data_IF_332499423772
#
_entry.id   IF_332499423772
#
_cell.length_a   1.000
_cell.length_b   1.000
_cell.length_c   1.000
_cell.angle_alpha   90.00
_cell.angle_beta   90.00
_cell.angle_gamma   90.00
#
_symmetry.space_group_name_H-M   'P 1'
#
loop_
_entity.id
_entity.type
_entity.pdbx_description
1 polymer ?
#
# COMPACT_ATOMS: atom_id res chain seq x y z
N UNK A 1 -25.96 7.51 10.84
CA UNK A 1 -27.24 7.42 11.33
C UNK A 1 -27.77 9.09 10.64
N UNK A 2 -29.19 9.66 9.57
CA UNK A 2 -29.26 10.88 9.97
C UNK A 2 -30.61 11.23 9.85
N UNK A 3 -31.07 11.67 10.77
CA UNK A 3 -32.80 11.75 11.49
C UNK A 3 -33.00 12.93 11.29
N UNK A 4 -34.54 13.80 10.69
CA UNK A 4 -34.26 15.09 10.19
C UNK A 4 -36.16 15.05 10.78
N UNK A 5 -36.38 16.04 11.23
CA UNK A 5 -38.25 17.23 11.04
C UNK A 5 -37.48 18.09 10.48
N UNK A 6 -38.47 18.71 10.68
CA UNK A 6 -39.00 20.09 9.71
C UNK A 6 -38.16 21.17 10.32
N UNK A 7 -37.33 20.92 11.79
CA UNK A 7 -36.77 22.09 12.21
C UNK A 7 -35.86 21.63 12.35
N UNK A 8 -35.50 20.33 12.60
CA UNK A 8 -33.96 19.52 13.11
C UNK A 8 -33.91 18.54 12.85
N UNK A 9 -32.28 18.56 12.42
CA UNK A 9 -31.78 17.53 11.83
C UNK A 9 -30.40 17.18 12.86
N UNK A 10 -30.49 15.61 13.16
CA UNK A 10 -29.58 14.57 14.03
C UNK A 10 -28.31 13.87 12.86
N UNK A 11 -27.36 14.30 12.98
CA UNK A 11 -26.13 13.50 12.31
C UNK A 11 -25.66 13.13 13.41
N UNK A 12 -25.47 11.26 13.11
CA UNK A 12 -24.75 10.12 13.91
C UNK A 12 -23.77 9.85 13.10
N UNK A 13 -22.54 9.79 14.00
CA UNK A 13 -21.60 8.99 13.00
C UNK A 13 -19.89 8.95 13.87
N UNK A 14 -19.15 8.38 13.00
CA UNK A 14 -18.01 7.83 14.03
C UNK A 14 -16.96 9.11 13.69
N UNK A 15 -16.11 9.77 14.72
CA UNK A 15 -14.73 10.36 14.41
C UNK A 15 -13.52 9.86 15.29
N UNK A 16 -12.89 9.79 14.99
CA UNK A 16 -10.90 9.93 15.10
C UNK A 16 -11.11 10.88 16.69
N UNK A 17 -10.53 9.60 17.64
CA UNK A 17 -10.26 10.90 18.90
C UNK A 17 -9.39 12.16 18.61
N UNK A 18 -8.45 11.78 18.18
CA UNK A 18 -7.60 13.02 17.52
C UNK A 18 -7.83 14.10 16.51
N UNK A 19 -9.51 14.10 16.18
CA UNK A 19 -10.01 14.87 15.01
C UNK A 19 -11.09 15.79 15.71
N UNK A 20 -11.60 15.21 17.14
CA UNK A 20 -12.62 15.81 17.71
C UNK A 20 -12.37 17.26 17.90
N UNK A 21 -11.28 17.80 18.29
CA UNK A 21 -11.20 19.06 19.05
C UNK A 21 -11.35 20.42 17.34
N UNK A 22 -10.24 19.69 16.43
CA UNK A 22 -10.74 19.93 15.09
C UNK A 22 -11.99 19.87 14.06
N UNK A 23 -12.69 19.14 14.73
CA UNK A 23 -14.19 19.15 14.28
C UNK A 23 -15.09 19.85 14.96
N UNK A 24 -15.05 20.11 16.25
CA UNK A 24 -15.50 20.67 17.34
C UNK A 24 -15.53 22.60 17.27
N UNK A 25 -14.58 22.70 16.19
CA UNK A 25 -13.65 24.35 16.11
C UNK A 25 -14.31 24.61 14.96
N UNK A 26 -14.51 24.10 13.62
CA UNK A 26 -14.89 23.81 12.64
C UNK A 26 -16.58 23.95 12.59
N UNK A 27 -17.44 23.01 13.21
CA UNK A 27 -18.52 23.60 13.45
C UNK A 27 -18.53 24.40 14.77
N UNK A 28 -18.58 24.63 15.52
CA UNK A 28 -18.99 25.67 16.48
C UNK A 28 -18.62 27.39 15.43
N UNK A 29 -17.86 27.31 14.88
CA UNK A 29 -17.52 28.68 13.65
C UNK A 29 -18.86 28.64 12.29
N UNK A 30 -18.89 27.45 12.04
CA UNK A 30 -20.04 27.79 11.16
C UNK A 30 -21.44 27.39 10.52
N UNK A 31 -21.70 27.58 12.64
CA UNK A 31 -23.45 27.21 12.92
C UNK A 31 -23.93 27.76 14.41
N UNK A 32 -24.42 28.48 14.24
CA UNK A 32 -24.64 29.38 15.73
C UNK A 32 -25.65 28.38 16.78
N UNK A 33 -26.46 27.37 16.01
CA UNK A 33 -27.49 26.57 16.63
C UNK A 33 -27.19 25.53 16.47
N UNK A 34 -26.05 24.62 17.01
CA UNK A 34 -25.77 23.57 17.19
C UNK A 34 -25.60 22.84 18.80
N UNK A 35 -26.03 21.75 18.83
CA UNK A 35 -25.86 20.90 20.03
C UNK A 35 -24.82 19.55 19.66
N UNK A 36 -23.28 19.31 20.00
CA UNK A 36 -22.96 18.19 19.78
C UNK A 36 -22.54 17.31 21.17
N UNK A 37 -23.24 16.15 21.16
CA UNK A 37 -22.45 15.19 22.28
C UNK A 37 -21.57 14.47 21.86
N UNK A 38 -20.65 14.41 22.48
CA UNK A 38 -19.64 13.27 21.77
C UNK A 38 -19.41 12.18 22.99
N UNK A 39 -19.60 10.65 22.90
CA UNK A 39 -20.04 9.72 23.83
C UNK A 39 -18.48 8.60 23.23
N UNK A 40 -17.96 8.03 24.03
CA UNK A 40 -17.38 6.46 24.05
C UNK A 40 -17.94 5.43 23.69
N UNK A 41 -17.25 4.87 22.55
CA UNK A 41 -17.69 3.82 22.01
C UNK A 41 -18.30 2.86 23.09
N UNK A 42 -19.27 1.35 22.92
CA UNK A 42 -19.83 0.71 24.16
C UNK A 42 -18.87 -0.40 23.72
N UNK A 43 -18.30 -1.84 23.78
CA UNK A 43 -18.46 -3.27 23.16
C UNK A 43 -19.15 -3.51 22.42
N UNK A 44 -20.42 -3.39 22.45
CA UNK A 44 -21.66 -3.63 21.76
C UNK A 44 -21.64 -2.62 20.26
N UNK A 45 -20.66 -1.79 20.01
CA UNK A 45 -21.68 -0.67 19.20
C UNK A 45 -20.36 -1.55 17.93
N UNK A 46 -20.95 -1.27 16.56
CA UNK A 46 -20.42 -1.85 15.54
C UNK A 46 -19.02 -0.43 14.93
N UNK A 47 -18.17 -0.35 15.32
CA UNK A 47 -16.96 0.28 15.44
C UNK A 47 -16.42 0.31 13.98
N UNK A 48 -16.11 1.73 12.92
CA UNK A 48 -15.66 1.28 12.17
C UNK A 48 -14.15 1.46 11.99
N UNK A 49 -13.06 0.49 11.68
CA UNK A 49 -11.68 0.10 12.14
C UNK A 49 -10.77 1.21 11.20
N UNK A 50 -10.18 2.13 11.59
CA UNK A 50 -9.37 3.14 10.63
C UNK A 50 -7.98 2.73 10.95
N UNK A 51 -7.23 1.97 10.22
CA UNK A 51 -5.63 1.43 10.10
C UNK A 51 -4.89 2.38 9.73
N UNK A 52 -3.93 2.86 10.35
CA UNK A 52 -2.95 3.59 10.25
C UNK A 52 -1.73 3.36 10.32
N UNK A 53 -1.28 2.81 8.89
CA UNK A 53 0.47 2.00 8.88
C UNK A 53 1.30 2.61 7.55
N UNK A 54 2.22 2.53 8.24
CA UNK A 54 3.39 3.34 7.39
C UNK A 54 3.38 3.45 5.86
N UNK A 55 3.37 4.49 5.45
CA UNK A 55 3.74 4.23 3.67
C UNK A 55 4.42 2.74 3.32
N UNK A 56 4.58 2.00 4.06
CA UNK A 56 5.67 0.63 3.13
C UNK A 56 4.52 -0.47 2.95
N UNK A 57 3.90 0.07 4.48
CA UNK A 57 3.24 -1.33 5.23
C UNK A 57 1.36 -0.96 4.80
N UNK A 58 1.19 0.60 4.15
CA UNK A 58 -0.15 0.93 3.59
C UNK A 58 -0.34 0.33 2.44
N UNK A 59 0.49 -0.41 1.50
CA UNK A 59 0.01 -0.95 0.01
C UNK A 59 -0.25 -2.70 0.70
N UNK A 60 0.20 -2.99 1.75
CA UNK A 60 0.43 -4.40 1.88
C UNK A 60 -1.16 -4.99 2.81
N UNK A 61 -1.80 -3.65 3.29
CA UNK A 61 -3.25 -3.67 3.65
C UNK A 61 -3.90 -4.16 2.39
N UNK A 62 -3.99 -4.03 1.15
CA UNK A 62 -4.75 -4.55 0.40
C UNK A 62 -5.04 -5.83 0.31
N UNK A 63 -3.91 -6.97 0.95
CA UNK A 63 -3.67 -8.26 0.66
C UNK A 63 -4.60 -8.56 1.77
N UNK A 64 -4.13 -8.04 3.28
CA UNK A 64 -5.25 -8.19 4.76
C UNK A 64 -6.11 -8.20 4.61
N UNK A 65 -6.57 -7.20 4.14
CA UNK A 65 -8.55 -6.51 3.54
C UNK A 65 -9.15 -7.44 3.07
N UNK A 66 -8.81 -8.47 1.81
CA UNK A 66 -9.27 -9.46 1.50
C UNK A 66 -9.33 -11.08 2.32
N UNK A 67 -8.79 -10.97 3.05
CA UNK A 67 -8.61 -12.34 4.02
C UNK A 67 -9.95 -11.67 5.51
N UNK A 68 -10.18 -10.63 5.24
CA UNK A 68 -11.29 -9.50 6.26
C UNK A 68 -10.31 -8.20 6.89
N UNK A 69 -11.20 -7.44 7.66
CA UNK A 69 -10.43 -6.10 8.36
C UNK A 69 -10.86 -7.08 9.86
N UNK A 70 -9.86 -6.35 10.30
CA UNK A 70 -9.39 -6.78 11.75
C UNK A 70 -10.57 -6.17 12.82
N UNK A 71 -10.74 -6.83 13.59
CA UNK A 71 -11.86 -6.07 14.63
C UNK A 71 -10.81 -4.73 15.57
N UNK A 72 -11.67 -3.90 15.78
CA UNK A 72 -11.31 -2.57 16.47
C UNK A 72 -10.34 -3.03 17.37
N UNK A 73 -10.53 -3.63 18.24
CA UNK A 73 -9.55 -4.29 19.02
C UNK A 73 -7.92 -5.25 19.18
N UNK A 74 -8.05 -5.78 18.22
CA UNK A 74 -7.60 -6.77 17.76
C UNK A 74 -5.81 -6.04 16.46
N UNK A 75 -5.04 -6.85 17.26
CA UNK A 75 -3.74 -6.38 16.21
C UNK A 75 -4.11 -6.44 14.66
N UNK A 76 -3.33 -6.32 14.38
CA UNK A 76 -3.30 -5.75 12.64
C UNK A 76 -1.88 -6.78 12.50
N UNK A 77 -2.53 -7.42 11.77
CA UNK A 77 -1.09 -8.29 11.13
C UNK A 77 -0.52 -7.67 10.06
N UNK A 78 -0.76 -6.96 9.26
CA UNK A 78 -0.25 -6.12 8.24
C UNK A 78 1.30 -6.05 8.35
N UNK A 79 1.94 -5.15 9.09
CA UNK A 79 2.74 -4.62 9.36
C UNK A 79 3.87 -5.89 9.95
N UNK A 80 3.71 -7.00 10.23
CA UNK A 80 4.32 -8.34 10.23
C UNK A 80 4.70 -8.82 8.99
N UNK A 81 3.44 -9.20 7.97
CA UNK A 81 3.14 -9.78 6.87
C UNK A 81 3.95 -9.19 5.40
N UNK A 82 4.08 -7.92 6.13
CA UNK A 82 4.53 -6.74 4.50
C UNK A 82 6.13 -7.14 4.23
N UNK A 83 7.17 -7.37 5.22
CA UNK A 83 8.46 -7.67 5.10
C UNK A 83 8.62 -9.34 4.74
N UNK A 84 7.82 -9.81 4.97
CA UNK A 84 7.63 -11.75 4.76
C UNK A 84 7.06 -11.50 2.66
N UNK A 85 5.88 -10.52 2.99
CA UNK A 85 5.41 -10.66 1.39
C UNK A 85 6.20 -10.27 -0.03
N UNK A 86 6.94 -8.69 0.80
CA UNK A 86 7.98 -8.53 0.01
C UNK A 86 8.74 -8.87 -0.35
N UNK A 87 9.53 -10.26 0.78
CA UNK A 87 10.72 -10.84 0.08
C UNK A 87 10.28 -11.90 -0.42
N UNK A 88 9.25 -12.75 -0.37
CA UNK A 88 8.60 -13.66 -0.76
C UNK A 88 8.34 -13.72 -2.16
N UNK A 89 7.36 -12.30 -2.89
CA UNK A 89 6.91 -11.94 -3.76
C UNK A 89 8.09 -11.88 -4.53
N UNK A 90 9.14 -11.55 -4.23
CA UNK A 90 9.99 -11.32 -4.98
C UNK A 90 10.84 -12.21 -5.30
N UNK A 91 11.24 -13.01 -4.66
CA UNK A 91 11.43 -14.51 -4.96
C UNK A 91 10.93 -15.47 -5.68
N UNK A 92 9.30 -15.59 -5.47
CA UNK A 92 8.42 -16.02 -6.87
C UNK A 92 8.47 -15.83 -8.31
N UNK A 93 8.79 -14.03 -8.67
CA UNK A 93 9.13 -13.59 -9.90
C UNK A 93 10.68 -13.83 -10.75
N UNK A 94 11.01 -13.69 -9.28
CA UNK A 94 12.75 -13.51 -9.77
C UNK A 94 12.94 -13.11 -11.24
N UNK A 95 12.91 -12.19 -11.88
CA UNK A 95 13.33 -11.50 -13.04
C UNK A 95 13.23 -10.10 -12.86
N UNK A 96 14.47 -9.76 -13.10
CA UNK A 96 14.98 -8.04 -12.99
C UNK A 96 13.98 -7.07 -14.01
N UNK A 97 13.97 -8.05 -15.27
CA UNK A 97 13.49 -6.78 -16.23
C UNK A 97 11.99 -6.51 -16.22
N UNK A 98 11.21 -7.67 -16.04
CA UNK A 98 9.66 -8.12 -15.56
C UNK A 98 9.36 -7.08 -14.19
N UNK A 99 10.43 -7.52 -12.90
CA UNK A 99 10.15 -6.36 -11.47
C UNK A 99 10.15 -4.58 -12.29
N UNK A 100 11.64 -4.33 -12.80
CA UNK A 100 11.57 -3.40 -13.28
C UNK A 100 10.32 -2.51 -13.94
N UNK A 101 9.75 -3.39 -15.33
CA UNK A 101 8.64 -3.21 -15.52
C UNK A 101 7.49 -3.14 -14.95
N UNK A 102 7.07 -3.88 -14.33
CA UNK A 102 5.98 -3.32 -13.28
C UNK A 102 6.28 -2.57 -12.53
N UNK A 103 7.31 -1.86 -11.66
CA UNK A 103 7.57 -1.23 -10.74
C UNK A 103 7.22 0.45 -11.41
N UNK A 104 7.79 0.52 -12.82
CA UNK A 104 8.03 1.74 -13.71
C UNK A 104 6.27 2.02 -14.00
N UNK A 105 5.69 0.96 -14.46
CA UNK A 105 4.46 1.43 -14.99
C UNK A 105 3.62 1.42 -13.70
N UNK A 106 3.40 0.90 -12.76
CA UNK A 106 2.50 0.76 -11.45
C UNK A 106 2.99 2.28 -10.75
N UNK A 107 3.80 2.64 -10.83
CA UNK A 107 5.07 4.10 -10.08
C UNK A 107 3.93 5.23 -11.20
N UNK A 108 4.43 4.85 -12.36
CA UNK A 108 3.31 5.61 -13.41
C UNK A 108 2.21 5.92 -13.40
N UNK A 109 1.39 5.03 -13.33
CA UNK A 109 -0.16 4.80 -12.69
C UNK A 109 -0.39 5.35 -11.70
N UNK A 110 0.24 5.55 -10.33
CA UNK A 110 -0.06 5.97 -9.09
C UNK A 110 0.05 7.89 -9.62
N UNK A 111 0.95 7.93 -10.29
CA UNK A 111 1.35 9.73 -10.36
C UNK A 111 0.32 9.84 -11.38
N UNK A 112 0.00 9.15 -11.85
CA UNK A 112 -0.93 9.91 -13.66
C UNK A 112 -2.52 9.88 -13.01
N UNK A 113 -3.01 8.69 -12.59
CA UNK A 113 -4.43 8.30 -12.04
C UNK A 113 -4.44 8.95 -11.04
N UNK A 114 -4.09 9.37 -9.95
CA UNK A 114 -4.43 9.52 -8.67
C UNK A 114 -5.18 8.98 -7.83
N UNK A 115 -5.27 7.52 -7.95
CA UNK A 115 -5.60 6.73 -7.41
C UNK A 115 -5.93 6.69 -6.23
N UNK A 116 -7.36 6.70 -5.68
CA UNK A 116 -8.03 6.42 -4.55
C UNK A 116 -8.45 5.47 -3.66
N UNK A 117 -8.01 5.14 -2.47
CA UNK A 117 -8.76 4.18 -1.31
C UNK A 117 -8.06 2.63 -2.15
N UNK A 118 -9.04 1.57 -2.15
CA UNK A 118 -7.97 0.16 -2.37
C UNK A 118 -7.09 0.38 -3.64
N UNK A 119 -7.52 0.87 -4.79
CA UNK A 119 -6.87 1.28 -6.27
C UNK A 119 -5.23 1.30 -5.47
N UNK A 120 -5.48 2.75 -5.32
CA UNK A 120 -4.11 3.31 -4.42
C UNK A 120 -3.12 2.50 -3.88
N UNK A 121 -3.89 1.40 -2.75
CA UNK A 121 -3.46 0.17 -2.37
C UNK A 121 -2.60 -0.61 -3.20
N UNK A 122 -3.04 -1.16 -4.03
CA UNK A 122 -3.22 -2.40 -5.08
C UNK A 122 -2.10 -2.22 -6.24
N UNK A 123 -2.22 -0.79 -7.12
CA UNK A 123 -1.08 0.09 -7.32
C UNK A 123 0.39 -0.01 -6.54
N UNK A 124 0.34 0.50 -5.38
CA UNK A 124 1.32 0.58 -4.24
C UNK A 124 2.03 -0.75 -3.89
N UNK A 125 1.49 -2.11 -4.38
CA UNK A 125 1.74 -3.27 -3.61
C UNK A 125 2.33 -3.71 -5.09
N UNK A 126 1.96 -3.47 -6.10
CA UNK A 126 2.85 -3.50 -7.35
C UNK A 126 3.85 -3.08 -7.69
N UNK A 127 3.70 -1.94 -6.97
CA UNK A 127 5.09 -1.12 -7.22
C UNK A 127 6.27 -1.60 -6.29
N UNK A 128 5.89 -2.11 -5.11
CA UNK A 128 6.55 -2.57 -3.86
C UNK A 128 6.91 -3.90 -4.73
N UNK A 129 6.34 -4.82 -5.26
CA UNK A 129 6.29 -6.23 -5.69
C UNK A 129 7.30 -6.48 -6.64
N UNK A 130 6.98 -5.34 -7.48
CA UNK A 130 8.04 -4.71 -8.89
C UNK A 130 9.72 -4.76 -7.98
N UNK A 131 9.57 -3.76 -7.18
CA UNK A 131 10.94 -3.58 -6.45
C UNK A 131 11.36 -4.74 -6.14
N UNK A 132 10.98 -5.43 -5.17
CA UNK A 132 11.44 -6.94 -4.65
C UNK A 132 11.87 -7.65 -5.61
N UNK A 133 10.77 -8.14 -6.81
CA UNK A 133 11.20 -8.77 -8.08
C UNK A 133 12.58 -8.36 -8.72
N UNK A 134 13.02 -7.15 -8.80
CA UNK A 134 13.92 -6.34 -9.42
C UNK A 134 14.85 -7.00 -8.60
N UNK A 135 15.05 -6.17 -7.36
CA UNK A 135 16.15 -6.99 -6.32
C UNK A 135 16.69 -8.44 -6.18
N UNK A 136 15.54 -8.75 -6.50
CA UNK A 136 15.55 -10.80 -6.41
C UNK A 136 15.77 -11.47 -7.47
N UNK A 137 15.61 -11.14 -8.51
CA UNK A 137 16.08 -11.31 -10.07
C UNK A 137 18.00 -10.95 -10.23
N UNK A 138 17.82 -9.53 -9.29
CA UNK A 138 18.84 -9.39 -10.20
C UNK A 138 20.20 -10.31 -8.86
N UNK A 139 19.54 -10.02 -8.04
CA UNK A 139 20.73 -11.00 -7.20
C UNK A 139 21.18 -12.45 -7.97
N UNK A 140 19.41 -13.04 -8.77
CA UNK A 140 19.53 -14.56 -8.65
C UNK A 140 20.40 -14.41 -10.46
N UNK A 141 20.53 -12.99 -10.67
CA UNK A 141 21.27 -12.63 -12.21
C UNK A 141 20.54 -12.80 -13.25
N UNK A 142 18.99 -12.99 -13.23
CA UNK A 142 18.08 -13.60 -13.85
C UNK A 142 17.82 -11.77 -14.80
N UNK A 143 17.47 -11.80 -15.84
CA UNK A 143 17.12 -10.89 -16.37
C UNK A 143 16.35 -11.00 -17.43
N UNK A 144 15.40 -11.15 -17.77
CA UNK A 144 13.80 -11.26 -18.90
C UNK A 144 14.11 -12.59 -19.23
N UNK A 145 14.61 -13.81 -19.07
CA UNK A 145 14.52 -15.29 -19.20
C UNK A 145 15.94 -15.35 -20.04
N UNK A 146 17.08 -14.93 -19.95
CA UNK A 146 18.12 -14.62 -20.87
C UNK A 146 18.18 -14.44 -22.32
N UNK A 147 16.92 -12.94 -22.45
CA UNK A 147 16.78 -12.11 -23.22
C UNK A 147 18.32 -11.22 -23.87
N UNK A 148 19.04 -10.85 -22.85
CA UNK A 148 20.31 -9.85 -22.63
C UNK A 148 21.28 -10.55 -23.20
N UNK A 149 21.22 -12.35 -23.85
CA UNK A 149 22.39 -12.89 -24.48
C UNK A 149 21.68 -12.37 -26.27
N UNK A 150 20.90 -11.85 -26.65
CA UNK A 150 20.11 -11.08 -27.80
C UNK A 150 20.30 -9.53 -27.86
N UNK A 151 20.34 -9.01 -26.94
CA UNK A 151 21.04 -7.71 -27.42
C UNK A 151 21.99 -7.24 -28.18
N UNK A 152 22.35 -6.03 -28.95
CA UNK A 152 22.72 -5.98 -29.61
C UNK A 152 24.33 -5.42 -29.57
N UNK A 153 24.93 -5.68 -29.96
CA UNK A 153 26.08 -5.06 -29.63
C UNK A 153 26.60 -3.70 -29.20
N UNK A 154 25.63 -2.88 -29.03
CA UNK A 154 25.97 -1.54 -28.84
C UNK A 154 25.41 -1.19 -27.10
N UNK A 155 24.69 -2.28 -26.77
CA UNK A 155 24.45 -2.12 -25.36
C UNK A 155 24.98 -3.33 -24.67
N UNK A 156 26.54 -3.29 -24.62
CA UNK A 156 26.93 -4.55 -24.31
C UNK A 156 27.87 -3.85 -22.48
N UNK A 157 28.13 -2.65 -22.90
CA UNK A 157 28.22 -1.81 -21.69
C UNK A 157 27.03 -2.25 -20.44
N UNK A 158 25.72 -2.29 -20.80
CA UNK A 158 24.96 -2.21 -19.58
C UNK A 158 24.78 -3.75 -18.62
N UNK A 159 25.44 -4.69 -19.94
CA UNK A 159 25.36 -6.18 -19.90
C UNK A 159 26.32 -6.62 -18.84
N UNK A 160 27.50 -5.90 -19.07
CA UNK A 160 28.74 -6.24 -18.03
C UNK A 160 28.51 -5.57 -16.96
N UNK A 161 28.12 -4.19 -16.89
CA UNK A 161 27.55 -3.75 -15.45
C UNK A 161 26.68 -3.91 -14.64
N UNK A 162 25.58 -4.66 -15.11
CA UNK A 162 24.53 -5.74 -14.25
C UNK A 162 24.76 -6.60 -13.86
N UNK A 163 25.77 -7.21 -14.68
CA UNK A 163 25.77 -8.86 -14.53
C UNK A 163 27.08 -8.92 -13.55
N UNK A 164 28.04 -7.84 -13.83
CA UNK A 164 29.71 -8.29 -12.98
C UNK A 164 29.50 -7.20 -11.43
N UNK A 165 28.70 -6.77 -11.46
CA UNK A 165 28.30 -5.77 -10.13
C UNK A 165 27.17 -6.16 -9.46
N UNK A 166 26.27 -6.96 -9.19
CA UNK A 166 25.15 -7.42 -8.74
C UNK A 166 24.97 -9.06 -8.85
N UNK A 167 25.58 -9.78 -9.44
CA UNK A 167 25.28 -11.34 -9.88
C UNK A 167 26.31 -11.69 -8.63
N UNK A 168 25.85 -11.56 -7.39
CA UNK A 168 27.05 -12.26 -6.07
C UNK A 168 26.47 -14.19 -5.91
N UNK A 169 26.11 -14.66 -6.97
CA UNK A 169 25.46 -16.35 -6.91
C UNK A 169 25.93 -16.79 -8.78
N UNK A 170 26.81 -16.14 -9.22
CA UNK A 170 26.64 -17.42 -10.39
C UNK A 170 27.08 -19.29 -10.28
N UNK A 171 25.81 -20.11 -10.39
CA UNK A 171 25.87 -21.22 -10.13
C UNK A 171 27.03 -21.82 -11.32
N UNK A 172 27.51 -20.90 -12.05
CA UNK A 172 28.42 -21.46 -12.78
C UNK A 172 29.75 -21.51 -12.92
N UNK A 173 30.10 -21.29 -11.91
CA UNK A 173 31.63 -20.75 -11.51
C UNK A 173 31.74 -21.79 -9.84
#
# INVERSE_FOLDING_TARGET
YIKQTEKVIIIEGWILKKELNKLKDILHKKFKELEVVFSDPKESDDIPVSLKNNKFVEPFESITELYGIPKYKEFDPTPLFAPFYFIFFGMCLSDAGYGLVIAILSYWALVKFKFEGMAKKFFGLFFLGGVSTFIMGAIMGSWMGDTLNFLPENMLFIKTFLIDSISLLDPIK
#
